data_IF_466500893823
#
_entry.id   IF_466500893823
#
_cell.length_a   1.000
_cell.length_b   1.000
_cell.length_c   1.000
_cell.angle_alpha   90.00
_cell.angle_beta   90.00
_cell.angle_gamma   90.00
#
_symmetry.space_group_name_H-M   'P 1'
#
loop_
_entity.id
_entity.type
_entity.pdbx_description
1 polymer ?
#
# COMPACT_ATOMS: atom_id res chain seq x y z
N UNK A 1 2.59 -24.72 -2.56
CA UNK A 1 3.24 -23.86 -2.43
C UNK A 1 3.70 -22.80 -1.13
N UNK A 2 4.90 -23.23 -0.33
CA UNK A 2 4.80 -22.02 0.52
C UNK A 2 5.28 -20.68 0.44
N UNK A 3 4.55 -19.93 0.45
CA UNK A 3 5.28 -18.12 0.28
C UNK A 3 5.92 -18.14 1.19
N UNK A 4 7.50 -17.99 1.32
CA UNK A 4 7.67 -17.98 2.84
C UNK A 4 7.93 -16.27 3.14
N UNK A 5 7.64 -15.22 2.94
CA UNK A 5 7.22 -13.97 3.11
C UNK A 5 5.72 -13.37 2.91
N UNK A 6 5.05 -13.07 3.83
CA UNK A 6 3.79 -12.02 3.59
C UNK A 6 4.16 -10.80 3.01
N UNK A 7 3.21 -10.74 1.80
CA UNK A 7 3.33 -9.79 1.01
C UNK A 7 2.57 -8.47 2.07
N UNK A 8 2.75 -7.13 1.50
CA UNK A 8 2.12 -6.05 2.11
C UNK A 8 0.45 -6.05 1.47
N UNK A 9 -0.29 -5.77 1.54
CA UNK A 9 -1.54 -5.53 1.02
C UNK A 9 -2.90 -4.49 1.24
N UNK A 10 -3.84 -3.61 1.08
CA UNK A 10 -4.77 -3.91 1.54
C UNK A 10 -5.99 -4.26 0.18
N UNK A 11 -7.50 -3.77 0.66
CA UNK A 11 -8.27 -4.01 0.49
C UNK A 11 -9.56 -3.02 0.52
N UNK A 12 -9.97 -1.68 -0.16
CA UNK A 12 -10.15 -0.50 -0.54
C UNK A 12 -12.00 -0.26 -1.33
N UNK A 13 -12.69 0.14 -0.93
CA UNK A 13 -13.87 0.34 -1.28
C UNK A 13 -13.83 1.73 -2.38
N UNK A 14 -12.15 2.36 -2.12
CA UNK A 14 -11.92 3.57 -3.27
C UNK A 14 -10.66 3.08 -3.86
N UNK A 15 -10.63 3.58 -5.03
CA UNK A 15 -9.11 3.48 -5.56
C UNK A 15 -7.74 4.78 -5.27
N UNK A 16 -6.68 4.53 -5.59
CA UNK A 16 -5.62 5.57 -4.64
C UNK A 16 -6.08 6.76 -5.15
N UNK A 17 -6.66 6.72 -6.72
CA UNK A 17 -6.99 8.19 -7.20
C UNK A 17 -7.76 9.09 -6.76
N UNK A 18 -8.77 8.39 -6.20
CA UNK A 18 -10.35 8.54 -5.36
C UNK A 18 -9.74 8.77 -3.87
N UNK A 19 -9.03 8.15 -3.76
CA UNK A 19 -7.97 8.58 -1.99
C UNK A 19 -7.40 10.36 -2.52
N UNK A 20 -6.62 10.14 -3.41
CA UNK A 20 -5.65 11.22 -3.37
C UNK A 20 -6.58 12.63 -3.91
N UNK A 21 -7.51 12.40 -4.31
CA UNK A 21 -7.99 13.79 -4.72
C UNK A 21 -9.56 14.18 -3.65
N UNK A 22 -9.80 13.00 -2.67
CA UNK A 22 -10.83 13.67 -2.03
C UNK A 22 -9.95 14.40 -0.44
N UNK A 23 -10.36 15.80 -0.50
CA UNK A 23 -9.88 16.28 0.94
C UNK A 23 -10.64 15.97 1.86
N UNK A 24 -11.91 15.62 2.37
CA UNK A 24 -12.78 15.25 3.19
C UNK A 24 -13.15 13.89 2.56
N UNK A 25 -13.54 12.88 3.41
CA UNK A 25 -14.21 11.52 4.01
C UNK A 25 -15.33 11.59 3.21
N UNK A 26 -15.96 12.69 2.90
CA UNK A 26 -17.37 12.33 2.61
C UNK A 26 -17.45 12.91 1.19
N UNK A 27 -16.25 13.22 0.89
CA UNK A 27 -16.20 13.27 -0.55
C UNK A 27 -16.14 12.17 -1.55
N UNK A 28 -15.75 11.05 -0.47
CA UNK A 28 -15.35 9.72 -1.83
C UNK A 28 -17.08 9.44 -1.84
N UNK A 29 -16.62 8.73 -3.57
CA UNK A 29 -17.88 8.26 -4.24
C UNK A 29 -18.27 7.16 -3.39
N UNK A 30 -19.20 6.77 -3.75
CA UNK A 30 -19.84 5.18 -3.49
C UNK A 30 -19.40 4.41 -4.71
N UNK A 31 -19.04 3.48 -3.33
CA UNK A 31 -18.11 2.22 -3.74
C UNK A 31 -19.12 1.58 -4.95
N UNK A 32 -18.54 1.23 -6.56
CA UNK A 32 -18.48 0.75 -7.51
C UNK A 32 -17.96 -0.34 -7.25
N UNK A 33 -16.52 -0.47 -6.82
CA UNK A 33 -15.82 -1.77 -6.91
C UNK A 33 -15.04 -2.05 -5.43
N UNK A 34 -14.46 -3.43 -5.44
CA UNK A 34 -13.45 -3.76 -4.39
C UNK A 34 -11.91 -3.41 -5.02
N UNK A 35 -11.30 -2.27 -4.13
CA UNK A 35 -9.72 -2.16 -5.33
C UNK A 35 -9.29 -3.48 -4.22
N UNK A 36 -7.78 -4.01 -4.60
CA UNK A 36 -7.38 -4.67 -4.23
C UNK A 36 -6.00 -4.32 -4.24
N UNK A 37 -4.74 -4.16 -3.45
CA UNK A 37 -3.34 -3.82 -3.62
C UNK A 37 -2.33 -5.28 -3.18
N UNK A 38 -1.58 -5.59 -3.85
CA UNK A 38 -0.55 -6.50 -3.40
C UNK A 38 0.42 -6.04 -3.75
N UNK A 39 1.36 -5.80 -2.88
CA UNK A 39 2.65 -5.46 -2.55
C UNK A 39 3.86 -5.87 -2.09
N UNK A 40 5.13 -6.19 -3.11
CA UNK A 40 6.04 -6.87 -2.28
C UNK A 40 6.83 -6.23 -1.20
N UNK A 41 6.25 -4.61 -0.82
CA UNK A 41 6.88 -4.15 0.12
C UNK A 41 6.60 -2.67 0.60
N UNK A 42 6.01 -1.59 1.45
CA UNK A 42 5.52 -0.66 1.44
C UNK A 42 6.77 -0.13 2.44
N UNK A 43 7.10 1.08 1.69
CA UNK A 43 7.67 2.31 2.89
C UNK A 43 7.45 3.38 3.85
N UNK A 44 8.14 2.76 4.99
CA UNK A 44 7.48 3.76 5.93
C UNK A 44 6.68 4.66 6.31
N UNK A 45 5.97 5.11 7.02
CA UNK A 45 4.84 6.66 6.83
C UNK A 45 5.90 7.45 7.37
N UNK A 46 6.99 7.29 8.63
CA UNK A 46 7.43 8.45 9.11
C UNK A 46 6.65 9.10 9.76
N UNK A 47 6.58 10.28 10.23
CA UNK A 47 6.00 11.05 11.24
C UNK A 47 6.71 11.20 12.72
N UNK A 48 7.97 11.46 12.26
CA UNK A 48 8.80 11.99 13.87
C UNK A 48 8.28 13.84 13.94
N UNK A 49 8.15 14.00 12.49
CA UNK A 49 7.53 15.67 12.34
C UNK A 49 6.86 15.98 10.75
N UNK A 50 5.90 16.58 10.62
CA UNK A 50 4.97 16.51 9.01
C UNK A 50 5.70 18.05 8.37
N UNK A 51 6.99 18.19 8.44
CA UNK A 51 7.62 19.44 7.84
C UNK A 51 9.08 18.79 6.91
N UNK A 52 9.21 17.77 7.10
CA UNK A 52 10.80 17.42 6.61
C UNK A 52 11.25 16.31 7.16
N UNK A 53 11.46 15.78 8.26
CA UNK A 53 12.23 14.48 8.61
C UNK A 53 11.66 13.16 8.05
N UNK A 54 12.57 12.72 7.20
CA UNK A 54 12.42 11.23 6.95
C UNK A 54 12.31 10.13 7.67
N UNK A 55 11.68 8.99 6.87
CA UNK A 55 11.39 7.64 7.15
C UNK A 55 12.55 7.24 7.72
N UNK A 56 12.69 6.49 9.19
CA UNK A 56 13.77 6.11 9.80
C UNK A 56 14.03 4.94 9.09
N UNK A 57 15.34 5.00 8.41
CA UNK A 57 16.59 4.36 7.71
C UNK A 57 15.69 2.61 7.87
N UNK A 58 15.65 1.74 8.79
CA UNK A 58 14.98 0.76 8.84
C UNK A 58 13.75 0.03 7.90
N UNK A 59 13.26 1.40 7.89
CA UNK A 59 11.99 1.15 7.28
C UNK A 59 12.08 1.88 5.77
N UNK A 60 13.92 1.86 5.37
CA UNK A 60 13.93 2.37 3.81
C UNK A 60 13.33 1.09 2.99
N UNK A 61 12.79 1.37 1.74
CA UNK A 61 13.02 0.06 0.85
C UNK A 61 14.42 0.17 0.32
N UNK A 62 15.46 -0.70 0.00
CA UNK A 62 16.79 -0.60 -0.91
C UNK A 62 16.67 -0.81 -2.03
N UNK A 63 16.95 0.87 -2.99
CA UNK A 63 16.55 1.18 -4.21
C UNK A 63 17.54 0.26 -5.17
N UNK A 64 18.74 -0.19 -4.26
CA UNK A 64 19.65 -1.36 -5.33
C UNK A 64 19.35 -2.66 -5.08
N UNK A 65 17.93 -3.11 -4.67
CA UNK A 65 17.52 -4.20 -4.82
C UNK A 65 15.81 -4.53 -5.45
N UNK A 66 16.30 -5.86 -6.35
CA UNK A 66 14.48 -5.97 -6.66
C UNK A 66 13.96 -6.42 -5.54
N UNK A 67 12.54 -5.75 -5.53
CA UNK A 67 11.66 -6.42 -5.17
C UNK A 67 10.65 -7.24 -5.83
N UNK A 68 10.39 -8.90 -5.30
CA UNK A 68 9.54 -10.29 -5.93
C UNK A 68 8.48 -9.51 -4.66
N UNK A 69 6.99 -10.17 -5.53
CA UNK A 69 5.80 -10.59 -4.76
C UNK A 69 5.45 -11.76 -5.78
N UNK A 70 5.32 -12.58 -4.68
CA UNK A 70 4.37 -14.01 -5.56
C UNK A 70 3.53 -14.39 -4.60
N UNK A 71 1.97 -14.60 -5.30
CA UNK A 71 0.79 -14.19 -4.87
C UNK A 71 -0.13 -15.76 -5.84
N UNK A 72 -0.70 -16.13 -4.90
CA UNK A 72 -1.99 -17.29 -5.80
C UNK A 72 -3.15 -16.55 -5.04
N UNK A 73 -3.81 -16.34 -6.66
CA UNK A 73 -5.44 -16.09 -6.29
C UNK A 73 -6.08 -17.00 -7.05
N UNK A 74 -7.62 -17.54 -6.52
CA UNK A 74 -8.27 -18.62 -6.43
C UNK A 74 -9.86 -18.43 -6.32
N UNK A 75 -10.40 -18.73 -7.67
CA UNK A 75 -11.93 -17.99 -7.89
C UNK A 75 -12.59 -19.36 -6.45
N UNK A 76 -13.68 -18.92 -6.63
CA UNK A 76 -14.62 -20.36 -6.16
C UNK A 76 -15.24 -21.09 -7.04
#
# INVERSE_FOLDING_TARGET
>A
MQLKTPFEMSVLPNSEYELENATHQEELPAAHFVWVRILAAQMGVGGDDSWGAPVHKRYWLPADKALEVSFVIEGI
#
